data_IF_771745927482
#
_entry.id   IF_771745927482
#
_cell.length_a   1.000
_cell.length_b   1.000
_cell.length_c   1.000
_cell.angle_alpha   90.00
_cell.angle_beta   90.00
_cell.angle_gamma   90.00
#
_symmetry.space_group_name_H-M   'P 1'
#
loop_
_entity.id
_entity.type
_entity.pdbx_description
1 polymer ?
#
# COMPACT_ATOMS: atom_id res chain seq x y z
N UNK A 1 -24.09 13.41 -18.95
CA UNK A 1 -22.96 12.45 -18.76
C UNK A 1 -22.40 13.65 -17.33
N UNK A 2 -22.69 13.35 -15.66
CA UNK A 2 -22.50 14.02 -14.52
C UNK A 2 -20.87 13.00 -14.18
N UNK A 3 -20.37 13.59 -14.27
CA UNK A 3 -18.66 12.96 -13.67
C UNK A 3 -19.14 13.07 -11.79
N UNK A 4 -18.97 12.28 -11.46
CA UNK A 4 -19.32 12.41 -9.68
C UNK A 4 -17.51 13.12 -9.49
N UNK A 5 -17.69 13.36 -8.44
CA UNK A 5 -15.76 13.65 -8.28
C UNK A 5 -15.06 12.45 -8.23
N UNK A 6 -14.19 11.98 -8.93
CA UNK A 6 -13.48 11.18 -8.64
C UNK A 6 -12.67 11.10 -7.44
N UNK A 7 -12.33 10.58 -6.82
CA UNK A 7 -12.26 9.33 -5.28
C UNK A 7 -10.62 9.19 -5.97
N UNK A 8 -9.76 9.65 -5.33
CA UNK A 8 -8.47 9.00 -5.53
C UNK A 8 -7.15 9.67 -5.41
N UNK A 9 -5.49 9.19 -5.63
CA UNK A 9 -4.40 10.13 -5.41
C UNK A 9 -4.07 10.47 -6.45
N UNK A 10 -3.43 11.69 -6.86
CA UNK A 10 -2.00 11.93 -7.80
C UNK A 10 -1.09 11.77 -7.11
N UNK A 11 -0.46 11.28 -7.53
CA UNK A 11 1.31 10.51 -7.37
C UNK A 11 2.42 11.30 -8.37
N UNK A 12 2.83 11.88 -7.91
CA UNK A 12 4.41 12.62 -8.45
C UNK A 12 5.26 12.21 -7.77
N UNK A 13 6.22 11.38 -8.74
CA UNK A 13 7.79 10.94 -8.66
C UNK A 13 9.03 11.02 -9.44
N UNK A 14 9.87 11.43 -8.93
CA UNK A 14 11.33 11.55 -10.03
C UNK A 14 11.81 10.02 -10.28
N UNK A 15 12.44 10.03 -11.62
CA UNK A 15 13.79 8.68 -11.69
C UNK A 15 14.94 9.04 -10.65
N UNK A 16 15.07 10.06 -10.11
CA UNK A 16 16.05 10.20 -8.95
C UNK A 16 15.39 9.87 -7.68
N UNK A 17 16.16 8.62 -7.11
CA UNK A 17 15.59 8.35 -5.81
C UNK A 17 15.66 8.43 -4.50
N UNK A 18 16.60 10.24 -4.98
CA UNK A 18 16.62 11.26 -3.89
C UNK A 18 15.75 12.25 -3.71
N UNK A 19 14.96 12.19 -4.91
CA UNK A 19 14.09 13.08 -4.93
C UNK A 19 12.93 13.13 -3.65
N UNK A 20 11.83 13.41 -3.08
CA UNK A 20 10.82 13.26 -3.02
C UNK A 20 9.58 12.93 -3.78
N UNK A 21 8.51 12.12 -2.94
CA UNK A 21 7.37 12.17 -3.43
C UNK A 21 6.21 12.58 -3.31
N UNK A 22 5.36 13.23 -3.84
CA UNK A 22 4.49 13.94 -3.62
C UNK A 22 3.07 13.02 -4.14
N UNK A 23 1.99 12.75 -2.67
CA UNK A 23 0.50 11.93 -3.10
C UNK A 23 0.08 13.09 -2.48
N UNK A 24 -1.22 13.38 -3.60
CA UNK A 24 -1.86 14.24 -3.82
C UNK A 24 -3.63 13.92 -3.39
N UNK A 25 -4.20 13.65 -2.22
CA UNK A 25 -5.77 13.13 -2.68
C UNK A 25 -6.62 13.99 -3.85
N UNK A 26 -7.19 13.13 -4.00
CA UNK A 26 -8.46 13.62 -5.01
C UNK A 26 -9.98 13.31 -4.21
N UNK A 27 -10.74 13.92 -4.00
CA UNK A 27 -11.99 13.43 -3.16
C UNK A 27 -11.70 12.65 -2.10
N UNK A 28 -12.28 12.38 -1.44
CA UNK A 28 -12.88 11.81 -0.10
C UNK A 28 -13.12 10.13 -0.03
N UNK A 29 -11.73 9.46 0.57
CA UNK A 29 -11.79 8.29 0.51
C UNK A 29 -11.96 7.90 2.53
N UNK A 30 -12.55 7.47 2.59
CA UNK A 30 -13.05 6.93 3.80
C UNK A 30 -12.03 6.13 4.55
N UNK A 31 -11.19 6.74 5.69
CA UNK A 31 -10.06 5.75 6.43
C UNK A 31 -10.54 4.53 6.41
N UNK A 32 -10.64 3.38 6.56
CA UNK A 32 -11.37 2.17 6.38
C UNK A 32 -11.03 1.80 4.85
N UNK A 33 -11.35 2.26 3.88
CA UNK A 33 -10.90 2.61 2.48
C UNK A 33 -9.68 2.27 1.88
N UNK A 34 -8.67 2.75 2.82
CA UNK A 34 -7.41 3.34 2.73
C UNK A 34 -6.60 1.72 2.38
N UNK A 35 -6.73 0.60 3.34
CA UNK A 35 -6.17 -0.42 2.81
C UNK A 35 -6.60 -1.22 2.19
N UNK A 36 -7.77 -1.00 1.63
CA UNK A 36 -8.80 -1.61 0.15
C UNK A 36 -7.46 -0.93 -1.03
N UNK A 37 -6.93 0.19 -0.80
CA UNK A 37 -6.81 0.91 -1.92
C UNK A 37 -5.10 0.61 -1.75
N UNK A 38 -4.46 0.45 -0.60
CA UNK A 38 -2.71 -0.48 -0.76
C UNK A 38 -3.39 -1.35 -1.28
N UNK A 39 -3.93 -2.15 -0.67
CA UNK A 39 -4.00 -3.82 -1.12
C UNK A 39 -3.72 -4.26 -2.39
N UNK A 40 -4.76 -3.43 -3.12
CA UNK A 40 -5.11 -3.65 -4.49
C UNK A 40 -3.78 -2.64 -5.41
N UNK A 41 -3.52 -2.21 -4.78
CA UNK A 41 -2.27 -0.86 -5.66
C UNK A 41 -1.02 -2.13 -5.59
N UNK A 42 -0.99 -2.63 -4.06
CA UNK A 42 0.42 -3.61 -4.07
C UNK A 42 0.37 -5.09 -4.62
N UNK A 43 -0.76 -5.39 -4.88
CA UNK A 43 -1.49 -6.97 -5.58
C UNK A 43 -1.05 -6.23 -7.06
N UNK A 44 -1.48 -5.48 -7.56
CA UNK A 44 -1.39 -4.69 -9.34
C UNK A 44 0.36 -5.11 -9.16
N UNK A 45 1.20 -3.81 -8.66
CA UNK A 45 2.28 -3.88 -8.99
C UNK A 45 3.29 -4.76 -8.95
N UNK A 46 2.97 -6.01 -7.81
CA UNK A 46 3.35 -6.80 -7.88
C UNK A 46 3.81 -7.80 -9.23
N UNK A 47 2.12 -7.85 -9.64
CA UNK A 47 1.77 -8.76 -10.80
C UNK A 47 3.06 -8.32 -12.05
N UNK A 48 2.63 -6.54 -12.05
CA UNK A 48 3.27 -6.04 -12.72
C UNK A 48 4.39 -5.99 -13.08
N UNK A 49 5.25 -6.30 -11.87
CA UNK A 49 6.91 -6.76 -11.53
C UNK A 49 7.36 -8.42 -11.93
N UNK A 50 6.34 -8.93 -11.96
CA UNK A 50 6.26 -10.45 -11.76
C UNK A 50 7.79 -10.83 -11.19
N UNK A 51 8.92 -11.37 -11.83
CA UNK A 51 10.32 -11.85 -11.17
C UNK A 51 11.17 -11.09 -11.20
N UNK A 52 10.69 -9.52 -11.54
CA UNK A 52 11.81 -8.25 -11.74
C UNK A 52 12.47 -8.60 -10.16
N UNK A 53 13.60 -8.12 -9.58
CA UNK A 53 14.43 -7.29 -8.60
C UNK A 53 14.23 -6.47 -7.84
N UNK A 54 13.09 -6.07 -8.16
CA UNK A 54 12.66 -4.63 -7.41
C UNK A 54 11.38 -5.33 -6.62
N UNK A 55 10.48 -6.40 -7.25
CA UNK A 55 9.60 -7.31 -6.92
C UNK A 55 9.82 -7.70 -5.53
N UNK A 56 11.24 -8.32 -5.81
CA UNK A 56 11.80 -9.72 -4.63
C UNK A 56 12.16 -8.06 -3.64
N UNK A 57 13.16 -6.60 -3.61
CA UNK A 57 13.55 -6.12 -2.91
C UNK A 57 12.52 -5.49 -2.32
N UNK A 58 11.13 -5.28 -2.67
CA UNK A 58 10.26 -4.27 -2.35
C UNK A 58 9.20 -5.55 -1.41
N UNK A 59 8.84 -6.83 -1.49
CA UNK A 59 8.64 -7.96 -0.66
C UNK A 59 9.58 -7.80 0.77
N UNK A 60 10.68 -8.06 0.32
CA UNK A 60 11.87 -8.21 1.25
C UNK A 60 11.76 -7.08 2.45
N UNK A 61 11.71 -5.85 2.37
CA UNK A 61 11.56 -4.56 2.73
C UNK A 61 10.45 -4.54 3.63
N UNK A 62 9.23 -5.02 2.98
CA UNK A 62 8.23 -4.93 3.67
C UNK A 62 7.59 -6.12 4.55
N UNK A 63 8.42 -6.85 4.02
CA UNK A 63 8.11 -8.15 5.50
C UNK A 63 8.85 -7.73 6.41
N UNK A 64 9.87 -7.47 6.06
CA UNK A 64 10.94 -7.37 7.30
C UNK A 64 9.85 -5.90 8.39
N UNK A 65 9.69 -5.26 7.50
CA UNK A 65 8.81 -4.02 7.87
C UNK A 65 7.80 -4.21 9.05
N UNK A 66 6.76 -5.13 8.08
CA UNK A 66 5.75 -5.67 9.08
C UNK A 66 5.77 -6.59 10.40
N UNK A 67 7.24 -7.80 10.19
CA UNK A 67 7.40 -8.24 10.87
C UNK A 67 8.13 -7.59 12.15
N UNK A 68 8.76 -6.54 12.45
CA UNK A 68 8.98 -5.39 12.98
C UNK A 68 8.25 -5.05 13.56
N UNK A 69 6.99 -4.37 13.17
CA UNK A 69 5.78 -3.56 13.23
C UNK A 69 4.69 -4.71 14.23
N UNK A 70 4.47 -5.95 13.50
CA UNK A 70 3.76 -7.11 14.30
C UNK A 70 3.28 -7.15 15.77
N UNK A 71 4.46 -7.05 16.29
CA UNK A 71 4.79 -6.90 17.91
C UNK A 71 4.36 -5.55 18.75
N UNK A 72 4.07 -4.51 17.62
CA UNK A 72 3.90 -3.15 18.14
C UNK A 72 2.30 -2.71 17.54
N UNK A 73 1.67 -3.34 17.26
CA UNK A 73 0.63 -2.57 16.76
C UNK A 73 -0.43 -2.50 18.09
N UNK A 74 -0.64 -3.11 19.01
CA UNK A 74 -0.99 -2.67 20.75
C UNK A 74 -0.34 -1.86 21.14
N UNK A 75 0.73 -1.20 20.98
CA UNK A 75 1.66 -0.07 21.41
C UNK A 75 0.85 0.86 20.97
N UNK A 76 0.74 2.05 22.20
CA UNK A 76 0.39 3.37 21.79
C UNK A 76 0.78 4.63 20.49
N UNK A 77 0.34 4.28 19.52
CA UNK A 77 0.66 5.16 17.94
C UNK A 77 1.84 6.42 18.12
N UNK A 78 2.03 7.24 18.97
CA UNK A 78 2.80 8.35 19.19
C UNK A 78 4.42 7.31 20.15
N UNK A 79 3.70 6.03 20.64
CA UNK A 79 5.06 5.80 21.34
C UNK A 79 6.19 5.02 20.02
N UNK A 80 5.06 4.45 19.13
CA UNK A 80 5.91 3.68 17.85
C UNK A 80 6.71 4.96 16.87
N UNK A 81 5.72 5.45 16.68
CA UNK A 81 6.09 7.19 15.94
C UNK A 81 7.21 7.57 16.05
N UNK A 82 7.46 8.33 17.55
CA UNK A 82 8.84 8.95 18.22
C UNK A 82 10.13 8.12 18.41
N UNK A 83 9.65 6.37 17.87
CA UNK A 83 11.21 5.40 18.21
C UNK A 83 11.52 5.29 16.30
N UNK A 84 10.95 6.06 15.69
CA UNK A 84 10.84 6.14 14.33
C UNK A 84 10.12 4.72 13.69
N UNK A 85 9.69 3.77 13.99
CA UNK A 85 9.24 2.24 13.37
C UNK A 85 8.21 2.69 12.30
N UNK A 86 7.48 3.85 12.38
CA UNK A 86 6.98 3.73 11.20
C UNK A 86 7.23 4.28 9.51
N UNK A 87 8.53 4.17 9.22
CA UNK A 87 9.02 4.59 8.07
C UNK A 87 8.83 2.85 7.41
N UNK A 88 8.10 2.86 5.90
CA UNK A 88 8.70 1.62 5.28
C UNK A 88 9.69 1.86 4.75
N UNK A 89 10.21 2.84 4.31
CA UNK A 89 12.03 2.92 3.61
C UNK A 89 12.64 4.15 4.05
N UNK A 90 13.64 3.63 4.96
CA UNK A 90 14.45 4.92 5.25
C UNK A 90 15.07 6.12 4.55
N UNK A 91 15.22 5.77 2.98
CA UNK A 91 15.70 6.46 2.10
C UNK A 91 14.03 7.70 1.46
N UNK A 92 12.82 6.96 1.29
CA UNK A 92 11.60 7.52 0.86
C UNK A 92 11.00 9.05 1.86
N UNK A 93 10.89 10.12 0.94
CA UNK A 93 10.85 11.04 1.63
C UNK A 93 9.36 11.60 0.91
N UNK A 94 8.48 12.10 1.76
CA UNK A 94 7.18 12.63 1.16
C UNK A 94 7.35 14.11 1.27
N UNK A 95 7.04 14.91 0.14
CA UNK A 95 7.07 16.16 -0.10
C UNK A 95 7.36 16.17 -1.84
N UNK A 96 7.13 17.88 -2.13
CA UNK A 96 7.67 18.02 -3.14
C UNK A 96 8.90 17.82 -4.25
N UNK A 97 8.07 17.25 -4.99
CA UNK A 97 9.49 16.78 -6.00
C UNK A 97 9.96 17.52 -6.82
N UNK A 98 11.49 16.92 -6.58
CA UNK A 98 12.88 17.72 -7.17
C UNK A 98 12.93 17.28 -8.75
N UNK A 99 13.26 18.00 -9.44
CA UNK A 99 13.41 18.02 -10.66
C UNK A 99 12.57 17.35 -12.00
N UNK A 100 12.80 17.13 -12.92
CA UNK A 100 11.78 16.00 -13.89
C UNK A 100 11.24 14.99 -13.35
N UNK A 101 9.50 14.90 -13.13
CA UNK A 101 8.52 14.23 -12.17
C UNK A 101 7.47 13.71 -12.93
N UNK A 102 7.29 12.16 -12.86
CA UNK A 102 5.80 11.66 -13.75
C UNK A 102 4.72 11.84 -12.72
N UNK A 103 3.79 12.44 -13.82
CA UNK A 103 2.78 11.98 -12.99
C UNK A 103 1.78 10.38 -13.08
N UNK A 104 1.69 9.93 -12.04
CA UNK A 104 0.75 8.71 -11.92
C UNK A 104 -0.57 9.16 -11.21
N UNK A 105 -2.00 8.92 -11.71
CA UNK A 105 -3.09 9.06 -11.20
C UNK A 105 -3.52 8.01 -10.95
N UNK A 106 -4.22 7.71 -9.18
CA UNK A 106 -4.53 6.22 -8.78
C UNK A 106 -6.15 7.29 -8.76
N UNK A 107 -7.46 6.38 -9.66
CA UNK A 107 -8.22 6.05 -9.31
C UNK A 107 -8.91 5.02 -8.84
N UNK A 108 -10.01 5.48 -7.93
CA UNK A 108 -10.49 4.48 -6.55
C UNK A 108 -11.87 4.73 -6.98
N UNK A 109 -12.80 3.44 -8.16
CA UNK A 109 -14.27 3.20 -8.27
C UNK A 109 -14.85 2.23 -7.10
N UNK A 110 -15.48 2.58 -6.08
CA UNK A 110 -16.17 2.10 -5.21
C UNK A 110 -17.66 2.36 -5.60
N UNK A 111 -18.44 0.96 -5.65
CA UNK A 111 -20.25 0.91 -5.72
C UNK A 111 -20.34 0.41 -4.11
N UNK A 112 -21.15 0.61 -3.80
CA UNK A 112 -21.68 0.42 -2.50
C UNK A 112 -22.04 -0.96 -2.68
N UNK A 113 -21.42 -1.75 -1.63
CA UNK A 113 -21.81 -3.56 -2.01
C UNK A 113 -20.56 -4.33 -3.21
N UNK A 114 -19.89 -3.43 -3.79
CA UNK A 114 -18.39 -4.12 -4.33
C UNK A 114 -17.43 -3.76 -3.94
N UNK A 115 -16.61 -4.68 -4.24
CA UNK A 115 -15.14 -4.54 -4.55
C UNK A 115 -14.64 -2.74 -4.52
N UNK A 116 -13.63 -2.19 -4.30
CA UNK A 116 -13.32 -1.06 -4.78
C UNK A 116 -12.17 -1.40 -5.87
N UNK A 117 -12.75 -0.97 -6.74
CA UNK A 117 -11.05 -0.53 -8.07
C UNK A 117 -10.11 0.10 -8.17
N UNK A 118 -9.31 -0.25 -8.52
CA UNK A 118 -8.23 0.74 -8.23
C UNK A 118 -7.63 1.05 -9.88
N UNK A 119 -7.49 1.92 -10.31
CA UNK A 119 -7.15 2.25 -11.68
C UNK A 119 -5.89 3.07 -11.73
N UNK A 120 -4.89 2.60 -12.54
CA UNK A 120 -3.06 3.08 -12.87
C UNK A 120 -3.30 4.03 -14.07
N UNK A 121 -3.06 5.01 -14.20
CA UNK A 121 -2.59 5.85 -15.45
C UNK A 121 -1.63 6.85 -15.17
N UNK A 122 -1.50 6.76 -16.19
CA UNK A 122 0.62 6.57 -15.79
C UNK A 122 0.72 7.92 -17.45
N UNK A 123 1.46 8.88 -17.54
CA UNK A 123 1.96 10.05 -18.28
C UNK A 123 2.85 8.92 -19.09
N UNK A 124 3.74 8.72 -18.54
CA UNK A 124 4.66 7.99 -19.42
C UNK A 124 4.13 6.59 -19.93
N UNK A 125 4.38 5.61 -20.98
CA UNK A 125 3.84 5.01 -21.54
C UNK A 125 4.36 3.74 -20.65
N UNK A 126 5.68 3.35 -20.41
CA UNK A 126 6.34 2.91 -19.24
C UNK A 126 6.33 3.20 -18.61
N UNK A 127 6.39 3.02 -16.59
CA UNK A 127 7.17 3.07 -15.31
C UNK A 127 7.98 2.25 -15.52
N UNK A 128 9.47 2.94 -15.13
CA UNK A 128 10.73 1.92 -14.71
C UNK A 128 10.13 0.98 -13.54
N UNK A 129 10.20 -0.61 -12.99
CA UNK A 129 10.03 -1.63 -12.19
C UNK A 129 10.24 -0.68 -11.17
N UNK A 130 11.38 0.54 -10.60
CA UNK A 130 11.66 1.14 -9.45
C UNK A 130 10.70 2.09 -8.83
N UNK A 131 10.38 2.82 -10.21
CA UNK A 131 9.15 3.94 -9.67
C UNK A 131 7.53 2.92 -9.51
N UNK A 132 7.35 2.22 -9.89
CA UNK A 132 6.60 1.12 -9.88
C UNK A 132 6.39 0.57 -8.21
N UNK A 133 7.54 0.32 -7.81
CA UNK A 133 7.86 -0.11 -6.06
C UNK A 133 7.47 0.50 -5.21
N UNK A 134 8.28 1.95 -6.15
CA UNK A 134 8.08 3.41 -5.12
C UNK A 134 6.69 3.85 -4.79
N UNK A 135 5.81 3.93 -5.43
CA UNK A 135 4.54 4.27 -5.87
C UNK A 135 3.65 3.23 -4.63
N UNK A 136 3.55 2.19 -4.51
CA UNK A 136 3.25 0.91 -3.21
C UNK A 136 3.66 1.99 -1.98
N UNK A 137 4.90 1.80 -1.65
CA UNK A 137 5.95 2.96 -0.37
C UNK A 137 5.42 3.96 -0.26
N UNK A 138 5.35 4.73 -1.43
CA UNK A 138 4.97 6.27 -1.00
C UNK A 138 3.22 6.26 -0.71
N UNK A 139 2.28 5.75 -1.32
CA UNK A 139 0.95 5.79 -0.65
C UNK A 139 0.68 4.96 0.17
N UNK A 140 1.81 3.99 1.02
CA UNK A 140 1.56 3.26 2.24
C UNK A 140 2.23 4.42 3.40
N UNK A 141 2.85 5.01 2.80
CA UNK A 141 3.52 5.96 4.27
C UNK A 141 2.74 7.28 3.93
N UNK A 142 2.11 7.55 2.74
CA UNK A 142 0.83 8.80 3.41
C UNK A 142 0.04 8.32 4.23
N UNK A 143 -0.57 7.09 3.91
CA UNK A 143 -1.50 6.36 4.81
C UNK A 143 -0.95 6.27 6.07
N UNK A 144 0.13 5.68 6.62
CA UNK A 144 0.77 6.08 8.00
C UNK A 144 0.56 7.17 8.75
N UNK A 145 1.23 8.20 8.26
CA UNK A 145 1.08 9.62 8.49
C UNK A 145 -0.06 10.35 8.84
N UNK A 146 -1.32 9.93 8.04
CA UNK A 146 -2.71 10.12 8.29
C UNK A 146 -3.83 9.25 9.03
N UNK A 147 -3.14 8.37 9.35
CA UNK A 147 -4.35 7.11 9.91
C UNK A 147 -3.59 6.35 10.38
N UNK A 148 -3.55 6.18 12.21
CA UNK A 148 -3.05 5.48 13.00
C UNK A 148 -3.47 3.82 12.75
N UNK A 149 -5.10 3.97 12.23
CA UNK A 149 -5.47 2.33 12.46
C UNK A 149 -4.91 1.51 10.98
N UNK A 150 -4.73 2.63 9.89
CA UNK A 150 -3.98 2.05 8.97
C UNK A 150 -2.57 1.26 9.06
N UNK A 151 -1.58 2.26 10.07
CA UNK A 151 -0.87 2.24 10.60
C UNK A 151 -0.53 0.68 11.20
N UNK A 152 -1.56 0.37 11.70
CA UNK A 152 -1.83 -0.93 12.62
C UNK A 152 -2.09 -2.10 12.31
N UNK A 153 -3.24 -1.88 11.06
CA UNK A 153 -3.20 -2.69 10.51
C UNK A 153 -2.46 -3.41 8.79
N UNK A 154 -1.82 -2.62 8.62
CA UNK A 154 -1.14 -2.86 7.57
C UNK A 154 0.17 -4.05 7.78
N UNK A 155 0.97 -4.16 8.96
CA UNK A 155 1.69 -5.28 8.92
C UNK A 155 1.05 -6.97 8.50
N UNK A 156 -0.38 -6.81 9.52
CA UNK A 156 -1.28 -8.14 9.08
C UNK A 156 -1.26 -8.44 7.84
N UNK A 157 -1.67 -7.18 7.17
CA UNK A 157 -2.15 -7.23 5.53
C UNK A 157 -0.45 -7.56 4.73
N UNK A 158 0.36 -7.10 5.38
CA UNK A 158 1.69 -7.29 4.49
C UNK A 158 2.40 -9.17 4.61
N UNK A 159 1.96 -9.44 5.70
CA UNK A 159 2.68 -10.90 6.25
C UNK A 159 1.28 -11.68 5.80
N UNK A 160 -0.04 -11.08 5.84
CA UNK A 160 -0.80 -12.14 5.14
C UNK A 160 -0.76 -12.35 3.12
N UNK A 161 -0.37 -11.13 2.72
CA UNK A 161 0.20 -11.29 1.02
C UNK A 161 1.63 -12.05 1.21
N UNK A 162 2.41 -12.18 2.10
CA UNK A 162 3.50 -12.77 1.88
C UNK A 162 3.30 -14.55 2.26
N UNK A 163 2.10 -15.24 3.04
CA UNK A 163 1.19 -15.75 3.49
C UNK A 163 0.68 -16.62 2.34
N UNK A 164 0.21 -15.83 1.71
CA UNK A 164 -0.67 -15.92 0.04
C UNK A 164 0.43 -16.20 -1.04
N UNK A 165 0.93 -15.49 -1.20
CA UNK A 165 2.46 -16.34 -2.66
C UNK A 165 3.58 -17.02 -2.16
N UNK A 166 3.01 -17.18 -0.59
CA UNK A 166 4.28 -18.92 -0.55
C UNK A 166 3.21 -20.03 -0.59
N UNK A 167 1.88 -20.07 0.23
CA UNK A 167 0.77 -21.19 0.19
C UNK A 167 -0.10 -21.11 -0.82
N UNK A 168 -0.62 -20.26 -1.27
CA UNK A 168 -1.74 -20.40 -2.60
C UNK A 168 -1.52 -20.26 -3.91
N UNK A 169 -1.02 -18.82 -4.46
CA UNK A 169 -0.42 -18.60 -6.06
C UNK A 169 0.28 -17.37 -5.85
N UNK A 170 1.28 -17.44 -6.29
CA UNK A 170 2.25 -16.60 -7.10
C UNK A 170 1.39 -15.23 -7.33
N UNK A 171 2.51 -14.13 -7.48
CA UNK A 171 2.05 -12.86 -7.41
C UNK A 171 2.04 -12.47 -9.10
N UNK A 172 2.47 -13.06 -9.21
CA UNK A 172 2.87 -13.47 -11.19
C UNK A 172 1.13 -13.86 -11.90
N UNK A 173 0.45 -14.27 -10.73
CA UNK A 173 -1.06 -15.23 -11.57
C UNK A 173 -2.00 -14.33 -11.55
N UNK A 174 -2.64 -13.85 -12.82
CA UNK A 174 -3.82 -12.88 -13.02
C UNK A 174 -5.25 -12.75 -11.71
N UNK A 175 -4.84 -14.15 -11.43
CA UNK A 175 -6.10 -14.39 -10.37
C UNK A 175 -5.57 -13.57 -9.16
N UNK A 176 -4.29 -13.58 -8.74
CA UNK A 176 -3.78 -13.10 -7.36
C UNK A 176 -4.08 -11.55 -7.30
N UNK A 177 -4.53 -10.69 -8.30
CA UNK A 177 -4.98 -9.07 -7.98
C UNK A 177 -6.49 -9.03 -7.46
N UNK A 178 -7.34 -10.16 -7.44
CA UNK A 178 -8.19 -9.60 -6.37
C UNK A 178 -8.25 -11.08 -5.38
N UNK A 179 -7.52 -12.33 -5.34
CA UNK A 179 -7.48 -13.36 -4.43
C UNK A 179 -6.48 -12.92 -3.11
N UNK A 180 -5.67 -12.37 -3.84
CA UNK A 180 -4.54 -12.19 -2.26
C UNK A 180 -4.79 -10.72 -2.11
N UNK A 181 -5.58 -9.86 -1.98
CA UNK A 181 -6.18 -8.68 -0.95
C UNK A 181 -7.22 -9.18 -0.27
N UNK A 182 -8.46 -9.97 -0.95
CA UNK A 182 -9.46 -10.73 -0.25
C UNK A 182 -8.76 -11.40 1.11
N UNK A 183 -7.50 -12.50 1.03
CA UNK A 183 -6.72 -13.28 1.68
C UNK A 183 -6.30 -12.24 2.82
N UNK A 184 -5.95 -10.97 2.41
CA UNK A 184 -5.17 -10.44 3.35
C UNK A 184 -6.46 -9.54 4.32
N UNK A 185 -7.50 -9.29 3.92
CA UNK A 185 -8.46 -8.68 4.57
C UNK A 185 -9.22 -9.82 5.79
N UNK A 186 -9.12 -10.75 5.00
CA UNK A 186 -9.58 -12.10 6.18
C UNK A 186 -8.89 -12.16 7.03
N UNK A 187 -7.27 -12.17 6.93
CA UNK A 187 -6.62 -12.59 7.64
C UNK A 187 -6.15 -11.65 8.45
N UNK A 188 -6.83 -10.34 8.26
CA UNK A 188 -6.80 -9.58 8.92
C UNK A 188 -8.11 -9.23 10.07
N UNK A 189 -9.32 -9.46 9.67
CA UNK A 189 -10.52 -9.75 11.04
C UNK A 189 -10.29 -10.58 11.23
N UNK A 190 -9.57 -12.22 11.15
CA UNK A 190 -9.66 -13.05 11.93
C UNK A 190 -8.50 -13.27 12.85
N UNK A 191 -7.16 -12.09 12.78
CA UNK A 191 -6.17 -11.73 13.50
C UNK A 191 -6.67 -10.97 15.10
N UNK A 192 -7.83 -9.82 14.15
CA UNK A 192 -8.09 -8.83 15.50
C UNK A 192 -9.09 -9.01 16.21
N UNK A 193 -10.08 -10.12 15.57
CA UNK A 193 -11.23 -10.79 15.97
C UNK A 193 -10.10 -11.73 17.61
N UNK A 194 -9.23 -12.45 17.16
CA UNK A 194 -8.79 -13.55 18.18
C UNK A 194 -8.34 -12.66 19.38
N UNK A 195 -7.86 -11.45 18.87
CA UNK A 195 -6.95 -10.61 19.66
C UNK A 195 -7.91 -9.89 21.14
N UNK A 196 -9.01 -9.66 20.35
CA UNK A 196 -10.19 -9.38 21.41
C UNK A 196 -10.70 -10.14 22.23
N UNK A 197 -10.79 -11.61 21.31
CA UNK A 197 -11.38 -12.60 22.46
C UNK A 197 -10.37 -13.32 23.43
N UNK A 198 -9.09 -13.00 23.54
CA UNK A 198 -7.92 -12.96 24.20
C UNK A 198 -7.27 -12.19 25.20
N UNK A 199 -8.17 -11.11 25.36
CA UNK A 199 -7.89 -10.13 26.05
C UNK A 199 -9.06 -9.75 26.88
N UNK A 200 -10.11 -10.31 27.10
CA UNK A 200 -11.11 -10.31 27.77
C UNK A 200 -11.56 -11.72 29.16
#
# INVERSE_FOLDING_TARGET
>A
MGGGPLTGFEIQLSTDASSPVMVSPQGELPEYGQIWVWDLLYARIMHELGEAQEASALREQLELWAVNMSSKIYQPFDHVRTKGHLNLDETLRLGEVTGPAERVRLTVDAATGELPQVRLETEATDLPPAMRARLVLALGQYFIEGNDLFARELPIHILAFRKYYADVGPAGDPESLEEAPLFAVRKALEYFQSATRSSG
#
